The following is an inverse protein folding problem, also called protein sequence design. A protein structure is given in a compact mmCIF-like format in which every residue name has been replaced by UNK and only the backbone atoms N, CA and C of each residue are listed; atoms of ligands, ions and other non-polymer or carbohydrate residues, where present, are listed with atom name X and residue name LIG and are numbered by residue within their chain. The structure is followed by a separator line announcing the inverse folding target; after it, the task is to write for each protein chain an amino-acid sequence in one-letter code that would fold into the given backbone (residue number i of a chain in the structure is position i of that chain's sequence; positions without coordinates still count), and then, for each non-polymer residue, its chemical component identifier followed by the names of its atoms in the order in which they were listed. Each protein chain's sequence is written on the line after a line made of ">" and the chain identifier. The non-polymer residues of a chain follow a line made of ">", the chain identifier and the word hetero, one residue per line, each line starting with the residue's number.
data_IF_242970999673
#
_entry.id   IF_242970999673
#
_cell.length_a   1.000
_cell.length_b   1.000
_cell.length_c   1.000
_cell.angle_alpha   90.00
_cell.angle_beta   90.00
_cell.angle_gamma   90.00
#
_symmetry.space_group_name_H-M   'P 1'
#
loop_
_entity.id
_entity.type
_entity.pdbx_description
1 polymer ?
#
# COMPACT_ATOMS: atom_id res chain seq x y z
N UNK A 1 -4.98 -21.88 29.39
CA UNK A 1 -5.42 -20.40 28.81
C UNK A 1 -4.79 -19.26 29.84
N UNK A 2 -3.77 -18.50 29.77
CA UNK A 2 -3.09 -17.75 30.83
C UNK A 2 -4.08 -16.88 31.06
N UNK A 3 -4.27 -16.37 32.39
CA UNK A 3 -4.86 -15.29 33.02
C UNK A 3 -6.44 -15.90 33.13
N UNK A 4 -6.92 -16.63 32.75
CA UNK A 4 -8.35 -17.26 32.81
C UNK A 4 -8.76 -17.21 34.23
N UNK A 5 -7.70 -17.19 35.48
CA UNK A 5 -8.72 -17.19 36.85
C UNK A 5 -9.51 -15.17 36.87
N UNK A 6 -9.27 -14.79 35.81
CA UNK A 6 -9.71 -13.00 36.37
C UNK A 6 -10.36 -12.74 34.80
N UNK A 7 -11.53 -13.00 34.85
CA UNK A 7 -12.87 -12.84 34.28
C UNK A 7 -12.61 -11.35 33.87
N UNK A 8 -12.78 -10.39 34.52
CA UNK A 8 -12.41 -8.81 33.76
C UNK A 8 -11.65 -8.44 32.78
N UNK A 9 -10.32 -9.24 33.28
CA UNK A 9 -9.32 -8.83 32.29
C UNK A 9 -8.67 -10.03 31.26
N UNK A 10 -9.83 -11.16 31.42
CA UNK A 10 -9.16 -12.12 30.54
C UNK A 10 -9.43 -11.84 28.75
N UNK A 11 -10.76 -11.12 28.23
CA UNK A 11 -10.46 -10.48 27.78
C UNK A 11 -10.25 -8.89 27.08
N UNK A 12 -9.44 -8.55 25.77
CA UNK A 12 -8.95 -7.38 25.89
C UNK A 12 -10.28 -6.81 24.94
N UNK A 13 -10.33 -5.32 25.60
CA UNK A 13 -11.23 -4.30 24.95
C UNK A 13 -11.74 -4.95 23.09
N UNK A 14 -10.38 -5.27 22.79
CA UNK A 14 -9.97 -5.76 21.13
C UNK A 14 -11.08 -7.21 20.88
N UNK A 15 -10.62 -7.98 21.82
CA UNK A 15 -11.50 -9.27 21.65
C UNK A 15 -13.10 -8.84 21.46
N UNK A 16 -13.43 -8.02 22.86
CA UNK A 16 -14.47 -8.36 22.50
C UNK A 16 -15.16 -7.56 21.87
N UNK A 17 -14.67 -6.47 21.51
CA UNK A 17 -15.10 -5.46 20.44
C UNK A 17 -15.10 -6.78 18.57
N UNK A 18 -14.23 -7.31 18.40
CA UNK A 18 -14.41 -8.70 17.21
C UNK A 18 -15.42 -9.56 17.54
N UNK A 19 -15.52 -9.71 18.86
CA UNK A 19 -16.46 -10.92 18.94
C UNK A 19 -17.90 -10.21 18.87
N UNK A 20 -17.90 -9.00 19.23
CA UNK A 20 -19.22 -8.12 19.07
C UNK A 20 -19.61 -7.50 17.69
N UNK A 21 -18.55 -7.54 17.02
CA UNK A 21 -18.80 -7.46 15.50
C UNK A 21 -19.22 -8.52 14.55
N UNK A 22 -18.37 -9.63 14.67
CA UNK A 22 -18.65 -11.02 14.48
C UNK A 22 -20.15 -11.43 14.80
N UNK A 23 -20.60 -11.62 15.92
CA UNK A 23 -22.10 -11.44 16.69
C UNK A 23 -22.92 -10.49 15.03
N UNK A 24 -22.78 -9.59 14.96
CA UNK A 24 -23.44 -8.14 14.41
C UNK A 24 -23.20 -8.46 12.64
N UNK A 25 -22.64 -8.80 12.67
CA UNK A 25 -22.29 -9.62 11.12
C UNK A 25 -22.84 -11.02 10.66
N UNK A 26 -23.32 -11.81 11.68
CA UNK A 26 -23.81 -13.16 11.21
C UNK A 26 -24.98 -12.98 11.72
N UNK A 27 -25.86 -12.14 12.65
CA UNK A 27 -26.93 -12.69 13.32
C UNK A 27 -28.22 -11.94 11.78
N UNK A 28 -29.13 -12.91 11.88
CA UNK A 28 -30.22 -12.81 10.76
C UNK A 28 -31.21 -12.02 10.82
N UNK A 29 -31.58 -11.14 10.78
CA UNK A 29 -33.17 -10.78 10.96
C UNK A 29 -34.17 -10.77 10.38
N UNK A 30 -34.11 -11.48 9.01
CA UNK A 30 -35.19 -11.99 8.07
C UNK A 30 -34.78 -13.55 7.74
N UNK A 31 -35.54 -13.78 6.41
CA UNK A 31 -35.64 -14.39 5.40
C UNK A 31 -33.48 -14.70 4.94
N UNK A 32 -33.23 -16.38 5.55
CA UNK A 32 -31.54 -16.32 5.01
C UNK A 32 -31.43 -16.02 3.26
N UNK A 33 -32.96 -16.72 2.40
CA UNK A 33 -33.13 -16.99 1.24
C UNK A 33 -33.06 -15.64 0.71
N UNK A 34 -33.40 -14.45 0.84
CA UNK A 34 -33.23 -13.59 0.92
C UNK A 34 -32.43 -12.35 0.88
N UNK A 35 -31.07 -13.12 1.51
CA UNK A 35 -30.02 -12.36 1.96
C UNK A 35 -30.07 -11.41 3.42
N UNK A 36 -30.95 -11.90 3.82
CA UNK A 36 -31.47 -10.85 5.21
C UNK A 36 -30.64 -10.97 6.37
N UNK A 37 -29.13 -10.97 6.16
CA UNK A 37 -28.28 -11.68 7.40
C UNK A 37 -27.48 -9.98 7.53
N UNK A 38 -26.90 -9.72 8.77
CA UNK A 38 -25.78 -8.90 8.83
C UNK A 38 -25.63 -7.49 9.13
N UNK A 39 -25.23 -6.66 10.39
CA UNK A 39 -25.59 -5.32 10.28
C UNK A 39 -24.69 -4.50 8.93
N UNK A 40 -23.81 -4.87 8.09
CA UNK A 40 -23.04 -4.33 7.14
C UNK A 40 -24.19 -3.94 6.15
N UNK A 41 -25.56 -4.75 5.86
CA UNK A 41 -26.93 -4.70 5.02
C UNK A 41 -27.32 -3.69 5.57
N UNK A 42 -28.00 -3.83 6.68
CA UNK A 42 -29.13 -2.99 7.24
C UNK A 42 -28.11 -1.39 6.74
N UNK A 43 -26.89 -1.30 7.53
CA UNK A 43 -26.36 -0.09 6.39
C UNK A 43 -26.10 0.50 5.11
N UNK A 44 -26.15 -0.65 4.55
CA UNK A 44 -26.09 -0.18 3.05
C UNK A 44 -27.52 0.10 2.83
N UNK A 45 -28.48 -0.44 3.00
CA UNK A 45 -30.16 -0.08 3.02
C UNK A 45 -30.73 0.83 3.62
N UNK A 46 -29.64 1.89 4.47
CA UNK A 46 -30.21 3.04 4.88
C UNK A 46 -31.14 2.82 6.05
N UNK A 47 -31.10 1.49 6.96
CA UNK A 47 -31.80 1.35 8.18
C UNK A 47 -30.98 1.97 9.19
N UNK A 48 -29.67 1.69 9.24
CA UNK A 48 -28.77 2.72 10.47
C UNK A 48 -27.90 3.31 9.62
N UNK A 49 -27.30 4.34 10.01
CA UNK A 49 -26.52 5.17 9.87
C UNK A 49 -24.96 4.62 9.76
N UNK A 50 -24.88 4.41 10.56
CA UNK A 50 -23.17 3.94 11.01
C UNK A 50 -22.89 2.63 11.57
N UNK A 51 -22.10 1.62 11.51
CA UNK A 51 -22.11 0.77 13.05
C UNK A 51 -20.34 0.75 13.11
N UNK A 52 -19.73 1.97 13.93
CA UNK A 52 -18.45 0.88 14.65
C UNK A 52 -17.99 1.22 16.00
N UNK A 53 -16.99 0.36 16.70
CA UNK A 53 -16.17 0.46 18.05
C UNK A 53 -16.46 2.04 18.71
N UNK A 54 -16.14 2.14 19.73
CA UNK A 54 -16.19 3.42 20.51
C UNK A 54 -14.29 3.06 21.24
N UNK A 55 -13.79 4.09 20.52
CA UNK A 55 -12.55 4.07 21.11
C UNK A 55 -11.87 4.03 22.87
N UNK A 56 -11.27 4.00 23.32
CA UNK A 56 -10.56 3.63 24.79
C UNK A 56 -10.30 5.02 25.03
N UNK A 57 -11.39 6.09 25.47
CA UNK A 57 -10.91 7.10 26.54
C UNK A 57 -10.79 8.81 25.40
N UNK A 58 -10.35 9.62 26.31
CA UNK A 58 -10.33 10.90 25.71
C UNK A 58 -8.82 11.15 24.90
N UNK A 59 -9.20 11.73 23.55
CA UNK A 59 -7.40 11.54 23.24
C UNK A 59 -6.59 12.58 23.54
N UNK A 60 -7.09 13.84 24.30
CA UNK A 60 -6.04 14.58 24.86
C UNK A 60 -5.69 13.76 26.33
N UNK A 61 -4.31 14.24 26.74
CA UNK A 61 -3.58 13.95 27.88
C UNK A 61 -3.26 14.59 28.56
N UNK A 62 -3.96 15.55 29.93
CA UNK A 62 -3.59 16.65 30.56
C UNK A 62 -2.67 16.24 31.46
N UNK A 63 -1.53 15.86 31.29
CA UNK A 63 0.20 16.21 32.33
C UNK A 63 -0.10 14.90 33.08
N UNK A 64 -0.90 14.12 32.66
CA UNK A 64 -1.34 12.30 33.23
C UNK A 64 -0.40 12.04 33.59
N UNK A 65 0.47 11.35 34.88
CA UNK A 65 1.40 10.19 34.77
C UNK A 65 1.32 9.19 34.27
N UNK A 66 2.46 8.67 33.72
CA UNK A 66 2.39 7.29 32.55
C UNK A 66 0.98 5.90 32.62
N UNK A 67 1.36 6.22 33.70
CA UNK A 67 0.99 4.56 34.14
C UNK A 67 -0.78 5.13 34.35
N UNK A 68 -1.18 6.47 34.13
CA UNK A 68 -2.59 6.80 33.98
C UNK A 68 -3.44 6.46 33.00
N UNK A 69 -2.24 6.39 31.52
CA UNK A 69 -2.78 7.07 30.63
C UNK A 69 -3.70 5.85 29.40
N UNK A 70 -4.41 5.95 28.65
CA UNK A 70 -5.18 5.17 28.34
C UNK A 70 -4.31 4.84 26.98
N UNK A 71 -4.78 3.49 26.44
CA UNK A 71 -4.11 2.76 25.39
C UNK A 71 -3.78 4.12 24.12
N UNK A 72 -5.22 4.66 23.55
CA UNK A 72 -4.83 5.85 22.88
C UNK A 72 -3.73 6.68 23.26
N UNK A 73 -3.94 7.66 24.05
CA UNK A 73 -3.12 8.41 24.59
C UNK A 73 -1.94 8.59 24.46
N UNK A 74 -1.02 6.71 24.87
CA UNK A 74 -0.17 6.26 24.54
C UNK A 74 0.18 6.18 23.36
N UNK A 75 -0.05 5.54 22.61
CA UNK A 75 0.04 5.61 21.02
C UNK A 75 0.06 7.16 20.50
N UNK A 76 -0.85 8.08 20.95
CA UNK A 76 -0.65 9.52 20.13
C UNK A 76 0.84 10.19 20.86
N UNK A 77 0.96 9.62 21.96
CA UNK A 77 2.26 10.41 22.92
C UNK A 77 3.86 9.73 22.17
N UNK A 78 3.55 8.24 21.98
CA UNK A 78 4.84 7.77 21.40
C UNK A 78 4.91 7.54 19.88
N UNK A 79 3.86 7.33 19.28
CA UNK A 79 3.62 6.62 17.64
C UNK A 79 3.65 7.92 16.72
N UNK A 80 1.93 8.62 17.28
CA UNK A 80 1.37 9.19 16.11
C UNK A 80 1.68 10.76 16.24
N UNK A 81 3.07 10.47 16.07
CA UNK A 81 3.72 12.30 16.38
C UNK A 81 4.70 12.38 15.09
N UNK A 82 4.97 13.27 14.36
CA UNK A 82 6.00 13.69 13.52
C UNK A 82 7.52 13.57 13.92
N UNK A 83 7.55 13.62 15.29
CA UNK A 83 9.41 13.89 16.00
C UNK A 83 9.08 12.03 16.55
N UNK A 84 8.08 11.48 16.48
CA UNK A 84 8.57 10.05 16.41
C UNK A 84 9.45 8.91 15.93
N UNK A 85 10.92 9.45 15.12
CA UNK A 85 11.70 9.23 14.17
C UNK A 85 11.51 7.94 14.30
N UNK A 86 11.80 7.02 15.57
CA UNK A 86 12.26 5.78 16.09
C UNK A 86 11.08 5.07 14.80
N UNK A 87 10.18 4.94 14.55
CA UNK A 87 9.34 4.32 13.53
C UNK A 87 9.75 4.25 12.50
N UNK A 88 10.54 5.51 11.83
CA UNK A 88 11.14 5.65 10.39
C UNK A 88 12.12 4.50 10.50
N UNK A 89 13.17 3.58 11.19
CA UNK A 89 14.79 3.38 11.27
C UNK A 89 14.66 2.57 10.05
N UNK A 90 13.46 1.25 9.63
CA UNK A 90 13.70 0.53 8.36
C UNK A 90 13.96 0.98 7.40
N UNK A 91 13.66 2.56 7.26
CA UNK A 91 13.95 3.28 5.77
C UNK A 91 15.57 3.41 5.27
N UNK A 92 16.10 4.00 6.78
CA UNK A 92 17.40 4.30 6.48
C UNK A 92 18.14 4.11 5.76
N UNK A 93 18.50 2.61 5.83
CA UNK A 93 19.30 2.33 4.98
C UNK A 93 19.74 2.67 3.18
N UNK A 94 18.26 2.62 2.71
CA UNK A 94 18.27 3.07 1.42
C UNK A 94 18.70 4.73 1.12
N UNK A 95 17.96 5.23 2.38
CA UNK A 95 18.58 7.00 2.23
C UNK A 95 20.10 6.87 2.64
N UNK A 96 20.35 6.80 3.53
CA UNK A 96 21.98 7.02 3.51
C UNK A 96 22.67 6.67 2.18
N UNK A 97 22.55 5.52 1.65
CA UNK A 97 23.32 5.26 0.40
C UNK A 97 23.00 5.91 -0.72
N UNK A 98 21.57 6.44 -0.39
CA UNK A 98 21.20 7.49 -2.02
C UNK A 98 22.10 9.08 -1.68
N UNK A 99 22.06 9.52 -0.60
CA UNK A 99 22.80 10.66 -0.30
C UNK A 99 24.38 10.30 -0.59
N UNK A 100 25.13 9.82 -0.03
CA UNK A 100 26.70 9.21 -0.45
C UNK A 100 26.34 9.43 -1.87
N UNK A 101 25.86 8.26 -2.52
CA UNK A 101 26.58 8.76 -4.08
C UNK A 101 25.40 10.36 -4.41
N UNK A 102 24.68 10.56 -4.28
CA UNK A 102 24.87 12.13 -4.78
C UNK A 102 25.60 13.26 -4.40
N UNK A 103 26.49 13.08 -2.88
CA UNK A 103 27.21 13.84 -2.97
C UNK A 103 28.73 13.35 -3.00
N UNK A 104 28.69 12.41 -3.95
CA UNK A 104 29.95 12.00 -4.55
C UNK A 104 29.87 12.00 -6.00
N UNK A 105 28.76 12.46 -6.47
CA UNK A 105 28.27 12.79 -7.90
C UNK A 105 28.32 14.40 -7.83
N UNK A 106 28.01 15.12 -6.95
CA UNK A 106 28.38 16.56 -6.80
C UNK A 106 30.05 17.38 -6.67
N UNK A 107 30.66 16.73 -6.38
CA UNK A 107 32.07 16.08 -5.86
C UNK A 107 32.93 16.11 -7.55
N UNK A 108 32.52 15.45 -7.79
CA UNK A 108 32.60 14.55 -9.14
C UNK A 108 32.24 15.75 -10.19
N UNK A 109 31.54 15.75 -10.07
CA UNK A 109 30.49 16.92 -11.08
C UNK A 109 31.10 17.96 -11.75
N UNK A 110 32.37 18.53 -11.24
CA UNK A 110 33.46 19.52 -11.73
C UNK A 110 34.17 18.88 -12.73
N UNK A 111 34.35 17.81 -12.70
CA UNK A 111 35.70 16.87 -13.49
C UNK A 111 35.34 16.61 -14.62
N UNK A 112 34.13 16.86 -15.01
CA UNK A 112 33.82 15.70 -16.06
C UNK A 112 34.05 16.42 -17.50
N UNK A 113 34.93 16.12 -18.27
CA UNK A 113 35.32 16.26 -19.46
C UNK A 113 34.01 16.85 -20.46
N UNK A 114 33.12 15.90 -21.06
CA UNK A 114 32.11 16.10 -21.25
C UNK A 114 31.19 17.41 -21.03
N UNK A 115 30.42 17.45 -19.75
CA UNK A 115 30.48 18.72 -19.19
C UNK A 115 30.76 19.74 -19.76
N UNK A 116 32.00 19.72 -18.91
CA UNK A 116 32.95 21.02 -19.35
C UNK A 116 33.44 21.20 -20.87
N UNK A 117 33.37 20.62 -21.83
CA UNK A 117 33.66 20.81 -22.92
C UNK A 117 32.14 21.33 -23.60
N UNK A 118 30.98 21.00 -23.06
CA UNK A 118 29.90 21.59 -23.63
C UNK A 118 29.83 23.30 -22.84
N UNK A 119 30.08 23.68 -21.85
CA UNK A 119 30.31 24.68 -21.21
C UNK A 119 31.14 25.33 -21.72
N UNK A 120 32.43 25.36 -22.33
CA UNK A 120 33.67 25.93 -22.98
C UNK A 120 33.09 26.32 -23.93
N UNK A 121 32.30 25.72 -24.87
CA UNK A 121 31.87 26.13 -26.39
C UNK A 121 31.78 27.49 -26.86
N UNK A 122 31.33 28.16 -25.97
CA UNK A 122 31.28 29.39 -26.10
C UNK A 122 30.64 29.80 -27.48
N UNK A 123 28.95 29.22 -28.09
CA UNK A 123 28.17 29.18 -29.09
C UNK A 123 28.94 28.79 -30.12
N UNK A 124 30.21 28.14 -30.35
CA UNK A 124 30.83 27.73 -31.50
C UNK A 124 29.84 26.36 -32.32
N UNK A 125 28.97 25.84 -31.05
CA UNK A 125 28.24 24.59 -32.00
C UNK A 125 26.69 24.80 -32.32
N UNK A 126 25.99 25.31 -33.36
CA UNK A 126 24.59 25.44 -33.58
C UNK A 126 23.98 24.04 -33.81
N UNK A 127 22.94 23.76 -32.98
CA UNK A 127 22.65 22.54 -32.90
C UNK A 127 20.65 23.13 -33.70
N UNK A 128 20.13 21.87 -34.53
CA UNK A 128 18.94 22.44 -35.46
C UNK A 128 17.91 22.18 -34.17
N UNK A 129 16.79 22.90 -34.62
CA UNK A 129 15.82 22.94 -34.04
C UNK A 129 14.93 21.34 -33.79
N UNK A 130 14.36 21.05 -32.80
CA UNK A 130 13.67 20.18 -32.65
C UNK A 130 12.23 19.99 -32.83
N UNK A 131 12.03 21.34 -34.04
CA UNK A 131 10.37 21.02 -34.59
C UNK A 131 10.78 21.87 -35.93
N UNK A 132 10.05 22.08 -36.79
CA UNK A 132 9.73 22.33 -37.83
C UNK A 132 9.67 23.88 -37.51
N UNK A 133 10.58 24.56 -39.13
CA UNK A 133 10.51 26.12 -38.90
C UNK A 133 9.56 26.69 -38.83
N UNK A 134 8.50 26.31 -40.05
CA UNK A 134 6.88 26.38 -39.72
C UNK A 134 6.15 26.59 -38.56
N UNK A 135 6.85 26.72 -37.56
CA UNK A 135 6.06 26.33 -36.54
C UNK A 135 6.66 27.18 -35.58
N UNK A 136 7.57 28.20 -35.49
CA UNK A 136 8.17 29.17 -34.85
C UNK A 136 9.92 28.62 -34.20
N UNK A 137 10.26 27.37 -34.18
CA UNK A 137 11.35 26.80 -33.58
C UNK A 137 12.50 27.22 -34.14
N UNK A 138 13.10 27.93 -33.22
CA UNK A 138 14.19 28.59 -33.72
C UNK A 138 15.73 27.81 -33.59
N UNK A 139 17.07 27.62 -34.00
CA UNK A 139 18.55 27.13 -34.19
C UNK A 139 18.95 27.55 -32.33
N UNK A 140 18.94 26.49 -31.60
CA UNK A 140 19.87 26.63 -30.36
C UNK A 140 21.21 26.55 -30.30
N UNK A 141 21.86 27.08 -29.45
CA UNK A 141 23.58 26.80 -29.09
C UNK A 141 23.77 25.55 -28.05
N UNK A 142 24.59 24.86 -28.63
CA UNK A 142 25.31 23.48 -27.15
C UNK A 142 25.91 24.38 -26.15
N UNK A 143 25.51 25.04 -25.71
CA UNK A 143 26.34 25.61 -24.35
C UNK A 143 25.69 25.89 -23.73
N UNK A 144 24.05 26.12 -23.98
CA UNK A 144 22.51 26.45 -23.38
C UNK A 144 22.51 25.88 -22.92
N UNK A 145 22.52 24.17 -23.14
CA UNK A 145 22.38 23.18 -22.48
C UNK A 145 23.72 22.69 -21.01
N UNK A 146 24.34 23.88 -21.07
CA UNK A 146 25.80 23.06 -20.04
C UNK A 146 25.06 23.05 -18.59
N UNK A 147 23.91 23.49 -17.73
CA UNK A 147 23.06 23.30 -16.51
C UNK A 147 22.69 21.74 -16.85
N UNK A 148 22.23 21.42 -17.92
CA UNK A 148 21.35 20.31 -17.90
C UNK A 148 22.28 19.06 -18.38
N UNK A 149 23.82 19.29 -18.72
CA UNK A 149 24.36 18.18 -18.93
C UNK A 149 25.33 18.02 -17.90
N UNK A 150 25.54 19.39 -16.73
CA UNK A 150 26.13 18.78 -15.35
C UNK A 150 25.06 17.87 -14.34
N UNK A 151 23.60 18.60 -14.66
CA UNK A 151 22.57 17.47 -13.56
C UNK A 151 22.65 16.22 -14.56
N UNK A 152 22.58 16.05 -15.20
CA UNK A 152 22.20 14.70 -16.00
C UNK A 152 23.74 13.30 -15.90
N UNK A 153 24.94 14.21 -15.70
CA UNK A 153 26.21 13.67 -15.47
C UNK A 153 25.76 13.07 -13.47
N UNK A 154 24.95 14.30 -12.97
CA UNK A 154 25.05 14.01 -11.49
C UNK A 154 23.78 12.53 -11.34
N UNK A 155 23.15 12.34 -12.49
CA UNK A 155 21.92 10.82 -12.27
C UNK A 155 23.08 9.84 -12.63
N UNK A 156 23.77 10.09 -13.77
CA UNK A 156 24.31 8.99 -14.88
C UNK A 156 26.01 8.92 -14.61
N UNK A 157 26.47 9.22 -13.80
CA UNK A 157 27.92 8.75 -12.98
C UNK A 157 28.33 7.21 -12.79
N UNK A 158 29.33 6.54 -13.18
CA UNK A 158 29.61 5.12 -13.08
C UNK A 158 29.55 4.29 -11.71
N UNK A 159 29.08 5.25 -10.51
CA UNK A 159 28.73 4.85 -9.33
C UNK A 159 26.96 4.63 -9.66
N UNK A 160 26.11 5.04 -10.45
CA UNK A 160 25.02 4.20 -10.19
C UNK A 160 24.56 3.48 -10.91
N UNK A 161 25.60 2.49 -11.76
CA UNK A 161 25.61 1.07 -12.27
C UNK A 161 25.86 -0.03 -10.79
N UNK A 162 26.74 1.05 -10.10
CA UNK A 162 26.86 -0.29 -9.23
C UNK A 162 25.98 -0.15 -7.88
N UNK A 163 25.05 0.64 -7.66
CA UNK A 163 23.98 0.81 -7.44
C UNK A 163 22.75 0.11 -7.43
N UNK A 164 22.84 0.26 -9.36
CA UNK A 164 21.52 -0.70 -9.86
C UNK A 164 21.83 -2.14 -9.54
N UNK A 165 23.21 -2.49 -9.28
CA UNK A 165 23.20 -4.10 -8.84
C UNK A 165 23.18 -4.40 -7.37
N UNK A 166 23.47 -3.31 -6.42
CA UNK A 166 23.43 -3.39 -5.20
C UNK A 166 21.49 -3.32 -4.55
N UNK A 167 20.71 -2.55 -5.42
CA UNK A 167 19.32 -2.42 -5.19
C UNK A 167 18.98 -3.50 -5.67
N UNK A 168 18.89 -4.51 -7.23
CA UNK A 168 18.54 -5.31 -6.90
C UNK A 168 18.86 -6.29 -5.90
N UNK A 169 19.90 -6.42 -5.14
CA UNK A 169 20.24 -7.60 -4.18
C UNK A 169 19.51 -7.02 -2.95
N UNK A 170 19.49 -6.17 -2.76
CA UNK A 170 18.82 -5.50 -1.55
C UNK A 170 17.45 -5.57 -2.06
N UNK A 171 16.50 -5.46 -3.12
CA UNK A 171 15.10 -5.56 -3.17
C UNK A 171 14.87 -7.11 -2.63
N UNK A 172 16.02 -8.05 -3.21
CA UNK A 172 15.32 -9.37 -2.58
C UNK A 172 15.86 -9.72 -1.50
N UNK A 173 16.30 -9.38 -0.84
CA UNK A 173 16.99 -9.66 0.19
C UNK A 173 16.07 -8.84 1.72
N UNK A 174 15.64 -7.88 0.88
CA UNK A 174 14.43 -7.35 1.62
C UNK A 174 13.13 -7.67 2.06
N UNK A 175 13.15 -8.56 0.50
CA UNK A 175 11.53 -8.98 0.49
C UNK A 175 11.49 -10.60 1.03
N UNK A 176 12.83 -11.36 1.72
CA UNK A 176 13.32 -12.42 2.08
C UNK A 176 13.18 -12.26 3.84
N UNK A 177 14.05 -10.85 4.27
CA UNK A 177 13.71 -10.40 5.84
C UNK A 177 12.48 -10.14 6.01
N UNK A 178 11.73 -9.44 4.97
CA UNK A 178 10.16 -9.03 5.27
C UNK A 178 9.73 -10.46 5.48
N UNK A 179 9.34 -11.63 4.69
CA UNK A 179 8.68 -12.34 4.38
C UNK A 179 9.29 -13.53 5.96
N UNK A 180 10.52 -13.75 6.41
CA UNK A 180 10.78 -13.65 7.88
C UNK A 180 10.27 -12.90 9.16
N UNK A 181 10.31 -11.92 8.88
CA UNK A 181 9.74 -10.84 9.86
C UNK A 181 8.50 -11.80 10.21
N UNK A 182 7.18 -11.26 9.05
CA UNK A 182 5.90 -10.66 8.64
C UNK A 182 5.76 -12.71 9.50
N UNK A 183 6.58 -13.58 9.12
CA UNK A 183 6.03 -15.29 10.26
C UNK A 183 6.24 -14.90 11.20
N UNK A 184 7.58 -14.38 12.03
CA UNK A 184 8.02 -14.24 13.05
C UNK A 184 6.59 -13.55 13.92
N UNK A 185 6.24 -12.69 13.22
CA UNK A 185 5.27 -11.94 14.32
C UNK A 185 3.80 -12.29 13.91
N UNK A 186 3.41 -12.84 13.25
CA UNK A 186 2.43 -13.63 12.68
C UNK A 186 2.77 -15.03 13.80
N UNK A 187 3.59 -15.55 14.24
CA UNK A 187 3.73 -16.23 15.19
C UNK A 187 3.34 -15.68 16.63
N UNK A 188 4.17 -14.51 17.08
CA UNK A 188 4.32 -14.17 18.01
C UNK A 188 2.57 -13.48 18.58
N UNK A 189 1.78 -12.84 17.55
CA UNK A 189 0.77 -12.22 17.91
C UNK A 189 -0.29 -13.23 17.78
N UNK A 190 0.01 -15.02 17.72
CA UNK A 190 -1.39 -15.92 17.71
C UNK A 190 -2.19 -15.77 16.15
N UNK A 191 -1.61 -14.97 14.59
CA UNK A 191 -2.05 -14.86 13.66
C UNK A 191 -1.85 -15.63 12.57
N UNK A 192 -1.39 -17.37 12.73
CA UNK A 192 -0.54 -18.16 11.70
C UNK A 192 -1.52 -18.40 11.02
N UNK A 193 -2.79 -18.68 11.86
CA UNK A 193 -4.23 -19.83 11.29
C UNK A 193 -5.50 -19.03 11.26
N UNK A 194 -5.23 -17.40 11.09
CA UNK A 194 -6.30 -16.25 11.23
C UNK A 194 -7.40 -16.39 9.64
N UNK A 195 -6.60 -16.59 8.32
CA UNK A 195 -7.27 -16.70 7.18
C UNK A 195 -7.78 -17.65 7.12
N UNK A 196 -7.45 -18.77 7.68
CA UNK A 196 -8.46 -20.20 7.60
C UNK A 196 -9.69 -19.97 8.46
N UNK A 197 -9.45 -19.53 10.05
CA UNK A 197 -10.93 -19.28 10.79
C UNK A 197 -11.21 -18.04 10.43
N UNK A 198 -11.10 -16.82 9.79
CA UNK A 198 -11.83 -15.78 9.82
C UNK A 198 -12.56 -15.97 8.57
N UNK A 199 -11.95 -16.09 7.30
CA UNK A 199 -12.47 -16.37 5.84
C UNK A 199 -13.23 -16.93 5.74
N UNK A 200 -14.33 -17.01 6.79
CA UNK A 200 -15.93 -17.77 6.06
C UNK A 200 -16.18 -16.82 4.81
N UNK A 201 -17.27 -17.04 4.05
CA UNK A 201 -18.13 -16.59 2.95
C UNK A 201 -18.66 -15.31 3.73
N UNK A 202 -18.26 -14.26 2.59
CA UNK A 202 -18.97 -13.05 3.05
C UNK A 202 -20.29 -12.88 3.22
N UNK A 203 -20.97 -11.97 4.50
CA UNK A 203 -22.73 -13.04 4.67
C UNK A 203 -23.23 -12.22 3.52
N UNK A 204 -22.94 -11.35 2.79
CA UNK A 204 -23.32 -11.03 1.23
C UNK A 204 -23.13 -12.06 0.73
N UNK A 205 -22.38 -12.52 0.44
CA UNK A 205 -22.09 -13.67 -0.69
C UNK A 205 -22.94 -14.70 -0.55
N UNK A 206 -22.69 -15.31 0.93
CA UNK A 206 -23.44 -16.64 1.45
C UNK A 206 -24.97 -16.02 1.29
N UNK A 207 -25.44 -15.21 1.06
CA UNK A 207 -26.67 -14.60 0.92
C UNK A 207 -27.66 -14.56 -0.43
N UNK A 208 -26.37 -14.41 -1.12
CA UNK A 208 -27.31 -14.18 -2.81
C UNK A 208 -26.60 -15.65 -3.41
N UNK A 209 -26.13 -16.28 -2.91
CA UNK A 209 -25.48 -17.61 -3.57
C UNK A 209 -27.08 -18.46 -3.83
N UNK A 210 -27.02 -18.53 -5.54
CA UNK A 210 -28.04 -19.48 -5.32
C UNK A 210 -28.42 -21.08 -5.26
N UNK A 211 -27.21 -21.65 -4.73
CA UNK A 211 -26.91 -23.01 -4.60
C UNK A 211 -26.23 -22.96 -3.40
N UNK A 212 -26.46 -24.53 -2.42
CA UNK A 212 -25.51 -24.74 -1.22
C UNK A 212 -25.11 -25.74 -2.35
N UNK A 213 -23.47 -26.36 -2.14
CA UNK A 213 -22.59 -27.51 -2.37
C UNK A 213 -21.95 -28.04 -0.61
N UNK A 214 -21.43 -29.32 -1.03
CA UNK A 214 -20.97 -29.74 0.36
C UNK A 214 -19.32 -29.54 -0.10
N UNK A 215 -18.75 -29.03 0.62
CA UNK A 215 -17.21 -28.81 0.82
C UNK A 215 -16.37 -29.99 0.35
N UNK A 216 -15.97 -30.50 -0.57
CA UNK A 216 -15.40 -31.87 -0.44
C UNK A 216 -14.36 -32.28 0.82
N UNK A 217 -13.49 -31.29 1.47
CA UNK A 217 -12.72 -30.90 2.41
C UNK A 217 -13.12 -31.31 3.80
N UNK A 218 -14.55 -30.44 3.85
CA UNK A 218 -14.39 -30.18 4.97
C UNK A 218 -16.00 -30.74 5.55
N UNK A 219 -16.56 -31.25 4.57
CA UNK A 219 -17.93 -31.99 4.47
C UNK A 219 -19.18 -30.72 4.80
N UNK A 220 -19.10 -29.57 5.41
CA UNK A 220 -19.83 -28.24 5.51
C UNK A 220 -20.91 -27.99 4.07
N UNK A 221 -22.36 -27.87 4.06
CA UNK A 221 -22.90 -27.27 3.51
C UNK A 221 -22.55 -25.91 3.11
N UNK A 222 -21.78 -25.33 2.50
CA UNK A 222 -21.49 -24.17 1.80
C UNK A 222 -22.23 -23.38 0.27
N UNK A 223 -22.65 -21.88 1.01
CA UNK A 223 -22.69 -21.22 -0.37
C UNK A 223 -22.27 -21.12 -1.73
N UNK A 224 -22.84 -21.92 -3.19
CA UNK A 224 -22.25 -21.77 -4.14
C UNK A 224 -22.26 -21.12 -5.22
N UNK A 225 -21.61 -20.62 -6.06
CA UNK A 225 -21.93 -20.38 -7.19
C UNK A 225 -21.61 -20.80 -8.39
N UNK A 226 -22.21 -21.40 -9.74
CA UNK A 226 -21.59 -22.01 -10.84
C UNK A 226 -20.84 -21.69 -11.48
N UNK A 227 -20.13 -22.18 -12.08
CA UNK A 227 -18.47 -21.75 -12.75
C UNK A 227 -18.96 -20.72 -13.79
N UNK A 228 -20.00 -21.31 -14.17
CA UNK A 228 -20.13 -20.44 -15.64
C UNK A 228 -20.45 -18.96 -15.35
N UNK A 229 -21.57 -18.69 -14.31
CA UNK A 229 -21.66 -17.34 -13.80
C UNK A 229 -20.73 -16.83 -13.16
N UNK A 230 -19.81 -17.21 -12.55
CA UNK A 230 -18.29 -16.41 -12.15
C UNK A 230 -17.99 -16.42 -12.93
N UNK A 231 -17.30 -17.17 -14.39
CA UNK A 231 -16.66 -16.70 -15.90
C UNK A 231 -17.06 -16.17 -16.23
N UNK A 232 -19.01 -15.53 -16.78
CA UNK A 232 -19.07 -14.38 -17.63
C UNK A 232 -18.86 -13.58 -16.75
N UNK A 233 -19.27 -13.19 -15.18
CA UNK A 233 -18.79 -12.08 -14.36
C UNK A 233 -17.46 -11.38 -14.92
N UNK A 234 -16.21 -12.69 -14.78
CA UNK A 234 -14.82 -12.50 -14.98
C UNK A 234 -14.69 -12.16 -15.99
N UNK A 235 -14.81 -12.28 -17.29
CA UNK A 235 -15.03 -11.81 -18.93
C UNK A 235 -15.31 -10.58 -18.56
N UNK A 236 -16.63 -10.21 -18.26
CA UNK A 236 -17.08 -8.71 -18.10
C UNK A 236 -16.08 -7.94 -17.43
N UNK A 237 -15.54 -8.39 -16.35
CA UNK A 237 -14.30 -7.48 -15.63
C UNK A 237 -13.45 -7.50 -16.43
N UNK A 238 -12.69 -8.21 -16.93
CA UNK A 238 -11.42 -8.04 -17.92
C UNK A 238 -12.20 -7.15 -19.25
N UNK A 239 -13.03 -7.47 -19.84
CA UNK A 239 -13.85 -6.52 -20.93
C UNK A 239 -13.82 -5.31 -20.66
N UNK A 240 -14.41 -4.70 -19.68
CA UNK A 240 -13.95 -3.50 -18.85
C UNK A 240 -12.77 -3.03 -18.78
N UNK A 241 -11.85 -3.84 -18.40
CA UNK A 241 -10.39 -2.76 -17.87
C UNK A 241 -10.01 -3.65 -19.27
N UNK A 242 -9.92 -4.13 -20.36
CA UNK A 242 -9.41 -3.91 -21.86
C UNK A 242 -9.47 -2.75 -22.64
N UNK A 243 -11.43 -2.18 -22.27
CA UNK A 243 -11.80 -0.74 -22.83
C UNK A 243 -11.69 0.27 -22.10
N UNK A 244 -11.17 0.37 -20.90
CA UNK A 244 -10.51 0.93 -20.45
C UNK A 244 -8.70 1.21 -20.85
N UNK A 245 -8.30 0.60 -20.89
CA UNK A 245 -6.86 0.55 -22.01
C UNK A 245 -7.17 0.93 -23.19
N UNK A 246 -8.11 0.40 -23.70
CA UNK A 246 -8.56 0.79 -25.30
C UNK A 246 -8.73 2.33 -25.47
N UNK A 247 -9.25 2.57 -24.34
CA UNK A 247 -9.97 4.35 -24.62
C UNK A 247 -8.57 5.54 -24.52
N UNK A 248 -7.69 4.90 -22.90
CA UNK A 248 -6.88 5.57 -23.15
C UNK A 248 -5.61 5.50 -23.61
N UNK A 249 -5.05 4.98 -24.65
CA UNK A 249 -4.22 4.63 -25.86
C UNK A 249 -4.95 5.75 -26.96
N UNK A 250 -6.37 5.60 -27.12
CA UNK A 250 -6.99 6.37 -27.72
C UNK A 250 -6.91 7.87 -27.59
N UNK A 251 -7.02 8.30 -26.27
CA UNK A 251 -7.06 9.55 -26.25
C UNK A 251 -5.57 10.19 -26.43
N UNK A 252 -4.45 9.29 -26.01
CA UNK A 252 -2.64 9.66 -26.10
C UNK A 252 -2.78 9.52 -27.75
N UNK A 253 -3.34 9.07 -28.65
CA UNK A 253 -3.04 9.26 -29.87
C UNK A 253 -3.59 10.18 -30.68
N UNK A 254 -4.41 10.81 -29.79
CA UNK A 254 -5.89 12.40 -30.33
C UNK A 254 -5.06 13.34 -29.82
N UNK A 255 -4.43 13.25 -28.55
CA UNK A 255 -3.57 14.44 -28.37
C UNK A 255 -1.84 14.81 -28.97
#
# INVERSE_FOLDING_TARGET
>A
FVGSQNRDRFFTNTDRIRVVNYILQNVTYGKRKRAEVGINRLVEEDVFQAAYPLHDGPEEYDNLADDKLNRRQVLRKYWARWGAWNVYRVATPSLSGRYYRFLYGIITSSWNVPANEICASNETYKMCPLCDEDIGCNYWYLSTTCSKAQLSYLFDHAGTVFFSIFMSFWAVTFLEYWKRKQASLAYHWDCMDFEDEEERPRPQFAAQAPLLEKNPITGILEPYFPEDMRKRRWLTGIGVLVGMVKKEKQLEDDD
#
